data_IF_519148095640
#
_entry.id   IF_519148095640
#
_cell.length_a   1.000
_cell.length_b   1.000
_cell.length_c   1.000
_cell.angle_alpha   90.00
_cell.angle_beta   90.00
_cell.angle_gamma   90.00
#
_symmetry.space_group_name_H-M   'P 1'
#
loop_
_entity.id
_entity.type
_entity.pdbx_description
1 polymer ?
#
# COMPACT_ATOMS: atom_id res chain seq x y z
N UNK A 1 55.52 -6.35 15.60
CA UNK A 1 54.86 -6.62 14.61
C UNK A 1 53.81 -5.71 13.74
N UNK A 2 53.81 -4.72 13.24
CA UNK A 2 52.95 -3.66 12.47
C UNK A 2 51.84 -4.35 11.78
N UNK A 3 50.63 -4.00 12.08
CA UNK A 3 49.69 -3.37 10.72
C UNK A 3 48.50 -3.20 11.05
N UNK A 4 48.20 -2.11 10.95
CA UNK A 4 46.60 -1.16 10.17
C UNK A 4 45.24 -1.47 10.94
N UNK A 5 44.40 -0.32 11.54
CA UNK A 5 44.31 0.89 10.56
C UNK A 5 42.57 0.50 10.12
N UNK A 6 42.15 1.29 10.31
CA UNK A 6 40.68 0.48 9.46
C UNK A 6 39.41 1.20 10.10
N UNK A 7 38.85 2.51 10.17
CA UNK A 7 37.96 2.75 10.33
C UNK A 7 36.69 3.05 8.99
N UNK A 8 35.94 2.17 9.03
CA UNK A 8 34.95 2.00 7.61
C UNK A 8 33.93 3.42 8.08
N UNK A 9 33.95 4.42 7.69
CA UNK A 9 33.27 5.43 6.94
C UNK A 9 33.14 5.01 5.44
N UNK A 10 31.65 4.62 5.77
CA UNK A 10 31.12 4.82 3.75
C UNK A 10 30.05 5.36 4.14
N UNK A 11 28.76 6.33 3.88
CA UNK A 11 29.43 7.08 2.58
C UNK A 11 28.80 6.53 0.77
N UNK A 12 27.50 7.45 1.50
CA UNK A 12 26.55 7.51 0.21
C UNK A 12 25.68 8.19 0.66
N UNK A 13 25.74 9.30 -0.19
CA UNK A 13 24.77 10.51 -0.08
C UNK A 13 23.89 10.66 0.41
N UNK A 14 23.81 11.30 1.51
CA UNK A 14 22.19 11.76 2.08
C UNK A 14 22.14 13.11 1.33
N UNK A 15 20.83 13.11 0.30
CA UNK A 15 20.17 13.78 -0.11
C UNK A 15 19.03 14.39 1.30
N UNK A 16 19.94 15.45 1.79
CA UNK A 16 19.31 15.98 3.00
C UNK A 16 17.49 16.45 3.04
N UNK A 17 17.01 16.18 1.83
CA UNK A 17 15.64 16.33 1.96
C UNK A 17 14.65 15.49 1.72
N UNK A 18 14.98 14.03 1.20
CA UNK A 18 14.25 12.68 1.40
C UNK A 18 13.96 12.39 2.73
N UNK A 19 13.24 11.83 3.13
CA UNK A 19 12.91 11.53 4.36
C UNK A 19 13.24 10.01 4.49
N UNK A 20 14.39 9.81 4.85
CA UNK A 20 14.99 8.17 5.18
C UNK A 20 13.85 7.07 5.16
N UNK A 21 13.51 6.24 3.80
CA UNK A 21 12.47 5.43 3.80
C UNK A 21 11.57 5.07 4.76
N UNK A 22 10.91 6.25 5.81
CA UNK A 22 10.39 5.85 7.01
C UNK A 22 8.83 5.81 6.61
N UNK A 23 8.75 4.41 6.78
CA UNK A 23 7.15 4.16 7.11
C UNK A 23 6.67 3.77 8.47
N UNK A 24 5.30 4.06 8.37
CA UNK A 24 4.53 4.88 9.12
C UNK A 24 3.11 4.25 9.35
N UNK A 25 1.94 4.06 10.76
CA UNK A 25 0.93 3.89 10.57
C UNK A 25 0.71 5.75 9.21
N UNK A 26 -0.80 5.55 8.78
CA UNK A 26 -1.37 6.40 8.57
C UNK A 26 -1.92 7.51 9.78
N UNK A 27 -2.33 6.80 10.75
CA UNK A 27 -2.12 8.02 12.23
C UNK A 27 -1.44 8.48 12.51
N UNK A 28 -0.09 8.01 12.76
CA UNK A 28 1.38 8.57 13.30
C UNK A 28 2.15 9.04 12.10
N UNK A 29 1.84 9.25 10.58
CA UNK A 29 1.97 9.84 9.97
C UNK A 29 2.58 11.27 10.26
N UNK A 30 4.19 11.76 10.12
CA UNK A 30 4.56 13.18 9.73
C UNK A 30 5.84 13.31 9.00
N UNK A 31 4.86 14.14 7.84
CA UNK A 31 5.74 13.97 6.79
C UNK A 31 6.20 15.52 6.63
N UNK A 32 7.29 15.78 6.30
CA UNK A 32 8.15 17.05 6.40
C UNK A 32 7.60 18.00 5.25
N UNK A 33 7.73 18.72 5.42
CA UNK A 33 7.21 19.84 4.28
C UNK A 33 7.35 19.97 2.65
N UNK A 34 6.65 19.53 2.30
CA UNK A 34 6.56 19.83 1.14
C UNK A 34 6.17 17.93 0.36
N UNK A 35 5.96 16.78 1.78
CA UNK A 35 5.81 15.49 1.69
C UNK A 35 4.58 15.36 1.87
N UNK A 36 3.81 14.33 1.07
CA UNK A 36 2.15 14.03 1.54
C UNK A 36 3.16 12.41 1.48
N UNK A 37 1.76 12.01 2.90
CA UNK A 37 1.78 10.59 3.11
C UNK A 37 1.06 9.77 2.01
N UNK A 38 1.71 8.72 1.65
CA UNK A 38 0.68 8.04 0.56
C UNK A 38 0.58 6.83 1.20
N UNK A 39 -0.22 6.05 1.37
CA UNK A 39 -0.90 4.21 1.80
C UNK A 39 -0.15 4.02 0.55
N UNK A 40 1.24 2.83 1.20
CA UNK A 40 1.52 1.97 -0.07
C UNK A 40 0.58 1.08 -0.69
N UNK A 41 -0.34 0.24 0.24
CA UNK A 41 -1.43 -0.55 -0.28
C UNK A 41 -2.36 0.40 -0.39
N UNK A 42 -3.09 0.66 -1.59
CA UNK A 42 -4.00 1.99 -1.56
C UNK A 42 -5.66 0.79 -0.78
N UNK A 43 -5.86 2.43 0.39
CA UNK A 43 -6.86 2.04 1.67
C UNK A 43 -8.10 1.54 0.87
N UNK A 44 -8.21 1.94 -0.24
CA UNK A 44 -9.72 1.69 -1.00
C UNK A 44 -9.85 0.00 -1.53
N UNK A 45 -9.03 -0.43 -1.78
CA UNK A 45 -8.87 -2.26 -2.08
C UNK A 45 -8.82 -3.05 -0.81
N UNK A 46 -9.00 -2.81 0.31
CA UNK A 46 -8.95 -3.09 1.38
C UNK A 46 -10.77 -3.00 2.16
N UNK A 47 -11.66 -2.21 1.50
CA UNK A 47 -12.63 -2.05 2.22
C UNK A 47 -13.65 -2.17 0.63
N UNK A 48 -15.27 -2.10 1.01
CA UNK A 48 -16.15 -1.89 0.18
C UNK A 48 -17.34 -0.97 -0.02
N UNK A 49 -16.76 0.13 1.17
CA UNK A 49 -17.68 1.58 1.51
C UNK A 49 -16.24 2.34 0.64
N UNK A 50 -17.06 3.78 1.07
CA UNK A 50 -16.54 5.08 0.78
C UNK A 50 -15.43 5.32 1.61
N UNK A 51 -14.94 6.23 1.04
CA UNK A 51 -13.30 7.01 2.12
C UNK A 51 -14.01 7.58 3.49
N UNK A 52 -15.56 8.12 3.57
CA UNK A 52 -16.40 8.97 4.78
C UNK A 52 -16.48 7.30 5.51
N UNK A 53 -16.99 6.15 5.29
CA UNK A 53 -17.09 4.93 5.80
C UNK A 53 -15.55 4.67 6.69
N UNK A 54 -14.77 4.38 5.53
CA UNK A 54 -13.33 4.39 6.12
C UNK A 54 -12.82 5.16 7.52
N UNK A 55 -13.15 6.20 7.55
CA UNK A 55 -13.11 7.66 8.88
C UNK A 55 -13.99 6.76 9.81
N UNK A 56 -14.79 6.31 9.54
CA UNK A 56 -15.77 5.65 10.55
C UNK A 56 -15.33 4.24 11.22
N UNK A 57 -14.27 3.69 10.16
CA UNK A 57 -13.85 2.29 10.53
C UNK A 57 -14.99 1.40 10.08
N UNK A 58 -15.90 2.00 9.27
CA UNK A 58 -17.00 1.18 8.81
C UNK A 58 -17.01 0.61 6.94
N UNK A 59 -17.54 -0.43 6.88
CA UNK A 59 -17.73 -0.93 5.53
C UNK A 59 -16.07 -1.90 5.27
N UNK A 60 -15.27 -2.35 5.92
CA UNK A 60 -14.19 -3.02 5.60
C UNK A 60 -14.40 -4.60 5.29
N UNK A 61 -13.48 -4.66 4.55
CA UNK A 61 -13.56 -5.93 4.49
C UNK A 61 -12.92 -6.93 5.92
N UNK A 62 -13.53 -8.09 6.12
CA UNK A 62 -12.88 -8.86 7.44
C UNK A 62 -11.49 -8.89 7.49
N UNK A 63 -10.64 -8.77 8.38
CA UNK A 63 -9.36 -8.89 8.88
C UNK A 63 -8.65 -8.17 8.23
N UNK A 64 -8.97 -6.84 7.18
CA UNK A 64 -8.34 -5.88 7.02
C UNK A 64 -7.43 -5.02 8.20
N UNK A 65 -6.40 -4.41 7.66
CA UNK A 65 -6.13 -2.81 8.95
C UNK A 65 -6.71 -1.82 8.66
N UNK A 66 -7.38 -0.84 9.23
CA UNK A 66 -8.02 0.32 8.72
C UNK A 66 -7.14 1.59 8.35
N UNK A 67 -8.41 2.39 7.86
CA UNK A 67 -7.60 3.35 7.13
C UNK A 67 -6.44 4.02 8.09
N UNK A 68 -6.42 3.89 9.00
CA UNK A 68 -5.71 4.81 10.13
C UNK A 68 -4.29 3.80 10.44
N UNK A 69 -4.62 2.45 10.58
CA UNK A 69 -3.58 1.30 10.35
C UNK A 69 -2.79 1.21 9.28
N UNK A 70 -3.15 1.68 8.14
CA UNK A 70 -2.87 1.20 7.38
C UNK A 70 -1.23 2.20 7.09
N UNK A 71 -0.36 1.41 6.47
CA UNK A 71 1.12 1.97 6.07
C UNK A 71 1.52 2.46 4.92
N UNK A 72 2.44 3.55 5.27
CA UNK A 72 2.32 4.95 4.36
C UNK A 72 3.81 5.16 4.43
N UNK A 73 4.18 5.87 3.88
CA UNK A 73 5.51 6.53 3.35
C UNK A 73 5.44 7.58 2.73
N UNK A 74 5.91 8.95 2.98
CA UNK A 74 6.03 10.19 3.07
C UNK A 74 6.34 10.43 1.88
N UNK A 75 5.85 10.74 0.90
CA UNK A 75 6.23 11.22 -0.62
C UNK A 75 6.51 12.35 -1.39
N UNK A 76 7.57 12.81 -2.06
CA UNK A 76 7.29 14.46 -3.11
C UNK A 76 5.80 14.19 -3.99
N UNK A 77 5.31 15.31 -4.04
CA UNK A 77 3.88 15.89 -4.55
C UNK A 77 4.33 15.04 -5.81
N UNK A 78 5.23 14.83 -6.70
CA UNK A 78 5.77 14.32 -7.55
C UNK A 78 5.76 13.04 -7.70
N UNK A 79 6.29 12.29 -6.78
CA UNK A 79 6.13 10.58 -6.08
C UNK A 79 4.94 10.46 -5.72
N UNK A 80 4.43 11.05 -5.09
CA UNK A 80 3.21 10.68 -4.69
C UNK A 80 2.29 10.27 -5.93
N UNK A 81 2.11 11.47 -6.82
CA UNK A 81 1.20 11.26 -8.12
C UNK A 81 1.87 10.20 -8.85
N UNK A 82 3.27 10.41 -8.83
CA UNK A 82 3.41 8.22 -9.86
C UNK A 82 3.17 7.00 -8.82
N UNK A 83 2.77 6.94 -7.87
CA UNK A 83 2.46 6.11 -6.76
C UNK A 83 1.26 6.00 -7.20
N UNK A 84 0.34 7.08 -7.41
CA UNK A 84 -1.23 6.37 -7.78
C UNK A 84 -1.26 6.28 -9.06
N UNK A 85 -0.29 5.23 -10.29
CA UNK A 85 -0.45 5.29 -11.48
C UNK A 85 -0.56 3.47 -11.17
N UNK A 86 -0.61 2.97 -10.42
CA UNK A 86 -0.76 1.99 -10.10
C UNK A 86 -2.38 1.33 -9.84
N UNK A 87 -3.36 2.36 -9.63
CA UNK A 87 -4.48 2.54 -10.32
C UNK A 87 -5.49 2.13 -10.86
N UNK A 88 -4.74 2.35 -11.98
CA UNK A 88 -4.71 1.59 -13.65
C UNK A 88 -4.57 0.42 -13.66
N UNK A 89 -3.54 -0.35 -13.08
CA UNK A 89 -3.09 -1.95 -12.94
C UNK A 89 -4.10 -2.73 -12.21
N UNK A 90 -4.35 -1.83 -11.00
CA UNK A 90 -5.57 -2.11 -10.17
C UNK A 90 -7.14 -2.50 -10.63
N UNK A 91 -7.11 -1.44 -11.53
CA UNK A 91 -8.39 -1.14 -11.73
C UNK A 91 -8.75 -2.82 -13.01
N UNK A 92 -7.53 -2.61 -14.03
CA UNK A 92 -7.84 -3.74 -15.20
C UNK A 92 -7.36 -5.09 -14.29
N UNK A 93 -7.21 -5.64 -12.90
CA UNK A 93 -7.21 -6.82 -12.60
C UNK A 93 -8.79 -6.87 -12.40
N UNK A 94 -9.68 -5.87 -12.05
CA UNK A 94 -10.83 -5.33 -11.97
C UNK A 94 -11.81 -5.72 -12.95
N UNK A 95 -11.27 -5.78 -13.90
CA UNK A 95 -12.36 -5.85 -15.19
C UNK A 95 -12.28 -7.14 -15.74
N UNK A 96 -11.36 -7.91 -15.55
CA UNK A 96 -11.38 -9.81 -15.67
C UNK A 96 -12.07 -10.13 -14.58
N UNK A 97 -11.82 -9.48 -13.25
CA UNK A 97 -12.51 -10.09 -12.01
C UNK A 97 -13.93 -10.75 -12.34
N UNK A 98 -14.04 -11.97 -11.38
CA UNK A 98 -14.97 -12.35 -10.94
C UNK A 98 -16.13 -11.95 -9.67
N UNK A 99 -16.98 -11.33 -9.14
CA UNK A 99 -17.30 -10.44 -10.34
C UNK A 99 -16.57 -9.47 -10.40
N UNK A 100 -17.00 -8.81 -11.51
CA UNK A 100 -16.60 -7.68 -12.08
C UNK A 100 -16.02 -6.12 -10.96
N UNK A 101 -15.04 -5.91 -11.03
CA UNK A 101 -14.66 -4.62 -9.87
C UNK A 101 -14.25 -5.39 -8.45
N UNK A 102 -13.60 -6.48 -8.65
CA UNK A 102 -12.93 -7.46 -7.62
C UNK A 102 -11.88 -8.01 -8.21
N UNK A 103 -10.68 -8.12 -7.29
CA UNK A 103 -9.71 -9.71 -7.69
C UNK A 103 -9.37 -10.21 -5.87
N UNK A 104 -8.12 -11.03 -6.14
CA UNK A 104 -7.59 -11.34 -4.93
C UNK A 104 -6.71 -10.38 -4.54
N UNK A 105 -6.64 -10.36 -2.51
CA UNK A 105 -5.52 -9.32 -2.34
C UNK A 105 -4.34 -9.73 -2.56
N UNK A 106 -3.94 -10.91 -3.45
CA UNK A 106 -2.47 -11.26 -3.62
C UNK A 106 -2.19 -10.50 -5.36
N UNK A 107 -3.05 -10.42 -5.78
CA UNK A 107 -2.63 -10.12 -7.35
C UNK A 107 -2.68 -8.42 -6.72
N UNK A 108 -3.56 -7.79 -6.29
CA UNK A 108 -3.39 -6.19 -5.89
C UNK A 108 -2.12 -6.10 -5.45
N UNK A 109 -1.74 -7.04 -4.43
CA UNK A 109 -0.31 -6.78 -4.09
C UNK A 109 0.63 -6.98 -4.75
N UNK A 110 0.85 -7.80 -5.59
CA UNK A 110 1.61 -7.94 -6.60
C UNK A 110 1.83 -7.14 -7.71
N UNK A 111 0.86 -6.38 -7.72
CA UNK A 111 1.05 -4.30 -8.54
C UNK A 111 1.26 -3.77 -7.69
N UNK A 112 0.81 -3.80 -7.00
CA UNK A 112 1.97 -2.85 -5.74
C UNK A 112 2.98 -2.89 -5.55
N UNK A 113 3.76 -3.72 -5.64
CA UNK A 113 5.21 -4.01 -5.71
C UNK A 113 6.01 -3.92 -6.60
N UNK A 114 5.46 -4.10 -7.79
CA UNK A 114 5.63 -3.68 -9.22
C UNK A 114 6.14 -2.30 -9.22
N UNK A 115 4.48 -1.10 -9.07
CA UNK A 115 4.69 0.43 -8.91
C UNK A 115 6.21 0.98 -8.24
N UNK A 116 6.53 -0.10 -7.13
CA UNK A 116 7.57 0.49 -6.32
C UNK A 116 8.34 1.29 -7.62
N UNK A 117 9.14 0.64 -8.65
CA UNK A 117 9.84 1.03 -9.28
C UNK A 117 9.82 2.06 -10.30
N UNK A 118 8.47 2.57 -10.33
CA UNK A 118 8.31 3.17 -11.12
C UNK A 118 8.24 5.14 -9.82
N UNK A 119 8.72 4.72 -8.88
CA UNK A 119 8.82 6.10 -7.86
C UNK A 119 10.11 6.44 -7.54
N UNK A 120 10.94 6.49 -8.95
CA UNK A 120 12.51 6.70 -8.96
C UNK A 120 12.21 8.41 -8.85
N UNK A 121 13.42 9.30 -8.79
CA UNK A 121 14.74 8.21 -7.96
C UNK A 121 13.95 8.57 -6.36
N UNK A 122 13.20 8.80 -5.53
CA UNK A 122 12.62 8.49 -4.19
C UNK A 122 13.10 7.67 -3.38
N UNK A 123 12.12 6.10 -4.04
CA UNK A 123 12.64 5.08 -3.51
C UNK A 123 13.91 4.47 -4.07
N UNK A 124 14.69 4.22 -3.03
CA UNK A 124 15.98 3.66 -3.31
C UNK A 124 15.34 1.51 -3.06
N UNK A 125 16.78 1.23 -3.88
CA UNK A 125 16.53 -0.62 -3.68
C UNK A 125 16.20 -1.19 -2.36
N UNK A 126 16.82 -0.62 -1.15
CA UNK A 126 16.75 -0.64 0.37
C UNK A 126 15.64 -0.59 0.61
N UNK A 127 15.27 0.73 0.36
CA UNK A 127 13.71 0.96 0.57
C UNK A 127 12.96 0.33 -0.06
N UNK A 128 12.50 0.04 -1.38
CA UNK A 128 11.62 -1.15 -1.61
C UNK A 128 11.97 -2.23 -0.95
N UNK A 129 12.92 -3.30 -0.41
CA UNK A 129 12.57 -4.19 0.06
C UNK A 129 12.22 -3.88 1.61
N UNK A 130 12.21 -2.84 2.40
CA UNK A 130 11.69 -2.60 3.75
C UNK A 130 10.14 -2.25 3.17
N UNK A 131 9.47 -1.96 2.16
CA UNK A 131 8.02 -1.52 2.04
C UNK A 131 7.66 -2.95 1.99
N UNK A 132 8.46 -3.87 0.84
CA UNK A 132 7.71 -5.31 0.31
C UNK A 132 7.68 -6.14 1.76
N UNK A 133 8.90 -5.93 2.39
CA UNK A 133 8.76 -6.70 3.74
C UNK A 133 7.45 -6.25 4.93
N UNK A 134 7.14 -5.02 4.85
CA UNK A 134 5.87 -4.24 5.99
C UNK A 134 4.66 -5.17 5.01
N UNK A 135 5.07 -4.78 3.67
CA UNK A 135 3.66 -5.43 3.10
C UNK A 135 3.02 -6.61 3.49
N UNK A 136 4.44 -7.62 3.40
CA UNK A 136 3.85 -9.36 3.62
C UNK A 136 3.45 -9.67 4.85
N UNK A 137 3.55 -8.61 5.95
CA UNK A 137 3.47 -8.94 7.32
C UNK A 137 2.30 -7.99 7.55
N UNK A 138 2.01 -7.50 6.82
CA UNK A 138 0.38 -6.19 6.93
C UNK A 138 -0.85 -7.03 7.42
N UNK A 139 -1.03 -8.30 6.97
CA UNK A 139 -2.00 -9.12 6.94
C UNK A 139 -1.95 -10.44 7.51
N UNK A 140 -1.81 -10.20 8.95
CA UNK A 140 -1.53 -11.28 9.85
C UNK A 140 -3.13 -12.38 9.66
N UNK A 141 -2.92 -13.96 9.30
CA UNK A 141 -3.96 -14.80 9.36
C UNK A 141 -4.84 -14.46 8.07
N UNK A 142 -4.62 -13.82 7.01
CA UNK A 142 -5.50 -13.09 6.22
C UNK A 142 -4.51 -14.79 4.91
N UNK A 143 -5.99 -14.94 4.59
CA UNK A 143 -4.89 -16.10 2.96
C UNK A 143 -5.09 -15.11 1.41
N UNK A 144 -4.12 -14.51 1.38
CA UNK A 144 -4.70 -13.48 0.14
C UNK A 144 -4.71 -13.86 -1.03
N UNK A 145 -4.55 -15.08 -1.31
CA UNK A 145 -4.99 -15.80 -2.32
C UNK A 145 -6.48 -16.12 -2.63
N UNK A 146 -7.08 -16.21 -1.38
CA UNK A 146 -8.70 -16.46 -1.52
C UNK A 146 -9.49 -14.72 -1.08
N UNK A 147 -8.97 -14.28 -0.55
CA UNK A 147 -9.73 -12.79 0.13
C UNK A 147 -9.63 -12.16 -1.21
N UNK A 148 -10.99 -11.53 -1.73
CA UNK A 148 -11.23 -11.12 -2.48
C UNK A 148 -11.35 -9.61 -2.15
N UNK A 149 -10.72 -8.50 -2.98
CA UNK A 149 -10.72 -7.34 -2.55
C UNK A 149 -11.03 -6.49 -3.49
N UNK A 150 -11.66 -4.69 -3.20
CA UNK A 150 -12.09 -4.11 -4.10
C UNK A 150 -10.82 -3.59 -4.93
N UNK A 151 -11.37 -3.85 -6.41
CA UNK A 151 -10.13 -2.75 -8.10
C UNK A 151 -10.64 -1.43 -8.06
N UNK A 152 -11.62 -0.85 -7.80
CA UNK A 152 -11.97 0.15 -8.42
C UNK A 152 -12.46 1.20 -7.50
N UNK A 153 -11.90 2.46 -7.54
CA UNK A 153 -12.19 3.64 -6.49
C UNK A 153 -13.47 3.94 -6.23
N UNK A 154 -14.53 3.45 -6.82
CA UNK A 154 -16.09 3.56 -6.55
C UNK A 154 -16.55 2.76 -5.73
N UNK A 155 -17.29 2.50 -4.88
CA UNK A 155 -17.56 1.25 -4.17
C UNK A 155 -18.69 0.70 -4.96
N UNK A 156 -18.69 -0.70 -4.86
CA UNK A 156 -19.21 -1.50 -5.62
C UNK A 156 -20.82 -1.21 -4.83
N UNK A 157 -21.96 -1.06 -5.96
CA UNK A 157 -23.06 -0.89 -5.43
C UNK A 157 -23.72 -1.92 -4.84
N UNK A 158 -24.51 -1.24 -3.73
CA UNK A 158 -25.19 -2.10 -2.46
C UNK A 158 -25.95 -2.82 -3.56
N UNK A 159 -25.60 -4.45 -2.66
CA UNK A 159 -26.85 -5.56 -3.60
C UNK A 159 -26.15 -6.10 -4.50
N UNK A 160 -25.20 -5.52 -5.00
CA UNK A 160 -24.33 -6.61 -6.14
C UNK A 160 -23.56 -7.80 -5.87
N UNK A 161 -23.18 -8.67 -7.04
CA UNK A 161 -22.49 -9.59 -6.47
C UNK A 161 -20.52 -9.38 -5.88
N UNK A 162 -20.27 -8.33 -6.43
CA UNK A 162 -19.26 -7.59 -5.75
C UNK A 162 -19.11 -6.81 -4.49
N UNK A 163 -20.86 -6.07 -4.08
CA UNK A 163 -20.80 -5.85 -2.81
C UNK A 163 -20.71 -7.07 -2.19
N UNK A 164 -21.40 -8.31 -2.06
CA UNK A 164 -21.85 -8.99 -1.28
C UNK A 164 -20.83 -9.94 -1.62
N UNK A 165 -19.58 -10.23 -2.39
CA UNK A 165 -18.33 -10.88 -1.76
C UNK A 165 -17.81 -10.42 -1.56
N UNK A 166 -17.04 -9.51 -1.29
CA UNK A 166 -16.52 -8.13 -0.26
C UNK A 166 -17.24 -8.19 1.18
N UNK A 167 -18.07 -8.17 1.37
CA UNK A 167 -18.89 -7.60 2.30
C UNK A 167 -19.44 -8.71 3.49
N UNK A 168 -19.26 -9.86 2.92
CA UNK A 168 -19.49 -11.46 3.60
C UNK A 168 -18.46 -12.08 3.53
N UNK A 169 -17.81 -11.65 2.95
CA UNK A 169 -16.09 -12.39 3.68
C UNK A 169 -15.46 -12.64 4.65
N UNK A 170 -15.21 -13.73 5.25
CA UNK A 170 -14.50 -14.19 6.54
C UNK A 170 -13.81 -14.08 6.33
N UNK A 171 -12.45 -13.88 6.76
CA UNK A 171 -11.08 -14.37 7.53
C UNK A 171 -11.34 -15.62 8.33
N UNK A 172 -10.62 -17.25 7.60
CA UNK A 172 -10.79 -17.93 8.23
C UNK A 172 -9.86 -17.74 9.57
#
# INVERSE_FOLDING_TARGET
>A
MSKFGGKVSGGGDQNENTPDCQLYSYEDKDCPSGYDAHHIVPDFVLRYGTRKDAIKNDKRISGMPTLKEGVCICLSEKAHKSAHEVDAAIKDLGDMGNPIGTSTLFDVLEEVKVSLDDIEPELTDDCKERIEKKIDGMFPGVDKTAVPVRTTKRPPKEGSDAYSRLANFKSK
#
